data_IF_832278024995
#
_entry.id   IF_832278024995
#
_cell.length_a   1.000
_cell.length_b   1.000
_cell.length_c   1.000
_cell.angle_alpha   90.00
_cell.angle_beta   90.00
_cell.angle_gamma   90.00
#
_symmetry.space_group_name_H-M   'P 1'
#
loop_
_entity.id
_entity.type
_entity.pdbx_description
1 polymer ?
#
# COMPACT_ATOMS: atom_id res chain seq x y z
N UNK A 1 -61.61 -146.97 4.23
CA UNK A 1 -61.76 -145.60 3.92
C UNK A 1 -60.70 -144.41 4.16
N UNK A 2 -60.03 -143.95 3.33
CA UNK A 2 -60.11 -142.60 3.85
C UNK A 2 -58.93 -142.58 4.75
N UNK A 3 -57.04 -142.38 4.10
CA UNK A 3 -56.27 -140.95 4.08
C UNK A 3 -55.69 -140.63 5.16
N UNK A 4 -54.50 -139.88 5.21
CA UNK A 4 -53.38 -139.45 4.81
C UNK A 4 -52.31 -138.84 5.86
N UNK A 5 -51.54 -139.33 5.18
CA UNK A 5 -50.34 -138.03 5.66
C UNK A 5 -49.69 -138.07 6.93
N UNK A 6 -48.35 -137.46 7.24
CA UNK A 6 -47.15 -136.71 7.14
C UNK A 6 -46.03 -137.06 7.37
N UNK A 7 -45.13 -137.15 6.97
CA UNK A 7 -43.68 -136.46 7.71
C UNK A 7 -43.73 -135.71 8.32
N UNK A 8 -42.87 -135.23 9.19
CA UNK A 8 -41.24 -134.57 9.47
C UNK A 8 -40.31 -134.59 10.67
N UNK A 9 -38.89 -134.51 10.40
CA UNK A 9 -37.57 -134.12 11.04
C UNK A 9 -37.68 -133.15 11.66
N UNK A 10 -36.93 -132.90 12.81
CA UNK A 10 -36.24 -131.72 13.39
C UNK A 10 -35.56 -131.96 14.29
N UNK A 11 -34.39 -132.00 13.99
CA UNK A 11 -33.43 -131.59 15.12
C UNK A 11 -33.25 -130.34 15.62
N UNK A 12 -33.56 -129.88 17.30
CA UNK A 12 -34.00 -128.81 18.01
C UNK A 12 -32.99 -128.60 19.07
N UNK A 13 -31.72 -129.58 19.05
CA UNK A 13 -30.56 -129.17 20.33
C UNK A 13 -29.41 -128.07 20.01
N UNK A 14 -28.70 -128.73 18.90
CA UNK A 14 -27.61 -127.98 18.40
C UNK A 14 -27.46 -126.50 18.18
N UNK A 15 -28.83 -126.11 17.78
CA UNK A 15 -28.77 -124.83 17.47
C UNK A 15 -28.40 -123.68 19.27
N UNK A 16 -29.02 -124.06 20.21
CA UNK A 16 -29.28 -123.40 21.43
C UNK A 16 -28.17 -123.61 21.83
N UNK A 17 -27.26 -124.76 21.72
CA UNK A 17 -25.96 -124.74 22.52
C UNK A 17 -24.56 -123.83 21.58
N UNK A 18 -24.72 -123.78 20.03
CA UNK A 18 -23.99 -122.87 19.44
C UNK A 18 -24.72 -121.31 20.00
N UNK A 19 -25.51 -121.07 20.42
CA UNK A 19 -26.26 -119.77 20.17
C UNK A 19 -25.45 -119.49 21.93
N UNK A 20 -25.38 -120.14 22.67
CA UNK A 20 -25.01 -120.22 24.39
C UNK A 20 -23.89 -119.63 24.20
N UNK A 21 -22.84 -120.63 23.19
CA UNK A 21 -21.47 -120.28 23.46
C UNK A 21 -21.17 -119.09 22.75
N UNK A 22 -21.87 -118.41 21.40
CA UNK A 22 -21.41 -117.43 20.66
C UNK A 22 -22.20 -115.93 21.81
N UNK A 23 -23.09 -116.46 22.76
CA UNK A 23 -23.36 -115.07 23.42
C UNK A 23 -22.33 -114.71 24.77
N UNK A 24 -21.59 -116.42 25.19
CA UNK A 24 -20.77 -116.11 26.21
C UNK A 24 -19.12 -115.32 25.28
N UNK A 25 -18.99 -116.35 24.30
CA UNK A 25 -17.87 -115.18 23.58
C UNK A 25 -18.08 -113.67 23.20
N UNK A 26 -18.90 -113.60 22.93
CA UNK A 26 -19.68 -111.99 22.39
C UNK A 26 -19.30 -111.42 23.60
N UNK A 27 -19.44 -111.85 25.15
CA UNK A 27 -19.66 -111.00 26.19
C UNK A 27 -18.35 -111.03 26.97
N UNK A 28 -17.42 -111.90 26.64
CA UNK A 28 -16.26 -112.05 27.24
C UNK A 28 -15.43 -110.95 25.80
N UNK A 29 -15.90 -110.96 24.88
CA UNK A 29 -14.95 -109.99 23.77
C UNK A 29 -15.35 -108.24 24.24
N UNK A 30 -17.00 -108.02 25.10
CA UNK A 30 -16.79 -106.53 25.29
C UNK A 30 -16.08 -106.70 26.92
N UNK A 31 -15.88 -107.58 27.52
CA UNK A 31 -14.91 -107.23 29.07
C UNK A 31 -13.78 -107.27 28.32
N UNK A 32 -12.90 -107.98 27.91
CA UNK A 32 -11.78 -108.02 27.15
C UNK A 32 -12.12 -106.35 26.64
N UNK A 33 -12.59 -105.79 25.55
CA UNK A 33 -12.64 -104.27 25.43
C UNK A 33 -13.04 -103.65 26.36
N UNK A 34 -13.89 -103.69 27.41
CA UNK A 34 -13.77 -103.39 28.52
C UNK A 34 -12.37 -103.05 29.22
N UNK A 35 -11.76 -103.89 29.42
CA UNK A 35 -10.59 -104.32 30.25
C UNK A 35 -9.13 -103.36 29.56
N UNK A 36 -9.26 -104.17 28.33
CA UNK A 36 -8.43 -102.99 27.50
C UNK A 36 -8.38 -101.42 27.57
N UNK A 37 -9.83 -100.67 27.36
CA UNK A 37 -10.39 -99.63 27.22
C UNK A 37 -10.25 -99.21 28.68
N UNK A 38 -10.00 -99.63 29.84
CA UNK A 38 -10.00 -99.17 31.52
C UNK A 38 -8.85 -98.64 31.49
N UNK A 39 -7.56 -98.55 30.86
CA UNK A 39 -6.08 -98.13 31.38
C UNK A 39 -5.69 -97.29 30.41
N UNK A 40 -7.31 -96.98 29.52
CA UNK A 40 -6.75 -95.68 28.48
C UNK A 40 -7.50 -94.50 28.84
N UNK A 41 -8.32 -94.52 30.16
CA UNK A 41 -9.01 -93.23 30.25
C UNK A 41 -7.68 -92.52 31.25
N UNK A 42 -7.08 -91.84 30.54
CA UNK A 42 -6.05 -90.98 31.93
C UNK A 42 -7.16 -90.55 32.55
N UNK A 43 -7.03 -90.77 33.96
CA UNK A 43 -6.94 -89.73 34.75
C UNK A 43 -7.15 -88.33 34.74
N UNK A 44 -8.61 -87.48 34.37
CA UNK A 44 -8.07 -86.35 33.81
C UNK A 44 -7.11 -85.83 35.32
N UNK A 45 -6.21 -84.71 34.80
CA UNK A 45 -5.77 -84.48 35.87
C UNK A 45 -6.73 -83.40 36.66
N UNK A 46 -7.19 -83.00 37.66
CA UNK A 46 -7.81 -81.95 38.56
C UNK A 46 -6.68 -80.79 38.01
N UNK A 47 -6.86 -79.94 36.79
CA UNK A 47 -5.99 -78.75 36.41
C UNK A 47 -6.32 -78.37 38.18
N UNK A 48 -4.97 -78.40 38.58
CA UNK A 48 -4.84 -77.34 40.03
C UNK A 48 -5.30 -75.93 39.93
N UNK A 49 -5.39 -75.15 40.87
CA UNK A 49 -6.75 -73.50 40.74
C UNK A 49 -5.47 -72.67 40.02
N UNK A 50 -4.09 -73.23 40.41
CA UNK A 50 -2.80 -72.17 39.72
C UNK A 50 -2.78 -71.61 37.91
N UNK A 51 -3.28 -72.95 37.27
CA UNK A 51 -3.00 -72.68 36.24
C UNK A 51 -4.04 -71.78 35.67
N UNK A 52 -5.31 -71.68 36.29
CA UNK A 52 -6.34 -70.72 35.89
C UNK A 52 -5.81 -69.45 36.71
N UNK A 53 -5.27 -69.25 37.13
CA UNK A 53 -4.49 -68.06 38.00
C UNK A 53 -3.88 -67.26 36.91
N UNK A 54 -2.87 -68.17 36.73
CA UNK A 54 -1.64 -67.97 35.67
C UNK A 54 -2.09 -67.62 34.31
N UNK A 55 -3.45 -68.46 33.50
CA UNK A 55 -3.69 -67.51 32.33
C UNK A 55 -4.37 -66.50 32.93
N UNK A 56 -5.13 -66.01 33.75
CA UNK A 56 -6.02 -65.29 34.59
C UNK A 56 -4.69 -63.67 34.41
N UNK A 57 -3.48 -64.00 34.85
CA UNK A 57 -2.70 -63.14 35.38
C UNK A 57 -1.78 -62.85 33.90
N UNK A 58 -1.99 -63.39 33.25
CA UNK A 58 -1.51 -63.24 31.81
C UNK A 58 -2.24 -62.52 30.82
N UNK A 59 -3.83 -62.75 31.20
CA UNK A 59 -5.20 -62.41 30.16
C UNK A 59 -5.08 -60.40 30.81
N UNK A 60 -4.58 -60.41 32.38
CA UNK A 60 -4.10 -58.81 32.91
C UNK A 60 -3.40 -58.43 32.21
N UNK A 61 -2.39 -58.95 32.22
CA UNK A 61 -0.78 -58.05 31.80
C UNK A 61 -0.70 -57.92 30.17
N UNK A 62 -1.94 -58.50 29.72
CA UNK A 62 -2.21 -58.07 27.74
C UNK A 62 -2.87 -57.58 28.04
N UNK A 63 -4.40 -56.88 28.39
CA UNK A 63 -5.03 -55.96 28.47
C UNK A 63 -4.21 -54.47 29.20
N UNK A 64 -3.11 -54.58 30.35
CA UNK A 64 -2.57 -53.66 30.50
C UNK A 64 -1.66 -53.17 29.47
N UNK A 65 -0.62 -53.68 28.71
CA UNK A 65 -0.19 -53.52 27.82
C UNK A 65 -0.77 -53.00 26.72
N UNK A 66 -2.08 -53.35 26.13
CA UNK A 66 -2.69 -52.89 24.90
C UNK A 66 -3.28 -51.61 25.36
N UNK A 67 -3.57 -51.03 26.66
CA UNK A 67 -3.59 -49.88 27.46
C UNK A 67 -2.74 -48.96 26.85
N UNK A 68 -0.95 -49.70 27.19
CA UNK A 68 -0.53 -48.79 27.35
C UNK A 68 0.10 -47.97 26.14
N UNK A 69 -0.11 -49.53 24.66
CA UNK A 69 -0.33 -49.20 23.66
C UNK A 69 -0.81 -48.12 23.48
N UNK A 70 -2.19 -48.07 23.52
CA UNK A 70 -2.94 -47.05 23.24
C UNK A 70 -2.89 -45.69 23.97
N UNK A 71 -2.08 -45.49 24.42
CA UNK A 71 -1.81 -44.30 25.61
C UNK A 71 -0.21 -43.97 24.31
N UNK A 72 0.59 -44.93 24.43
CA UNK A 72 1.70 -44.35 23.12
C UNK A 72 1.24 -44.17 21.75
N UNK A 73 0.37 -44.37 21.29
CA UNK A 73 -0.44 -44.34 20.08
C UNK A 73 -0.95 -43.15 20.13
N UNK A 74 -1.64 -42.28 20.98
CA UNK A 74 -2.53 -41.12 21.27
C UNK A 74 -1.44 -40.25 21.36
N UNK A 75 -0.73 -40.28 22.65
CA UNK A 75 1.15 -39.35 22.44
C UNK A 75 2.04 -39.79 21.13
N UNK A 76 2.17 -40.27 20.21
CA UNK A 76 2.52 -39.98 18.96
C UNK A 76 1.83 -39.46 18.18
N UNK A 77 0.47 -39.52 18.03
CA UNK A 77 -0.52 -39.10 17.32
C UNK A 77 -0.30 -36.88 18.06
N UNK A 78 -0.42 -36.79 19.35
CA UNK A 78 -0.27 -35.18 19.59
C UNK A 78 1.22 -34.93 19.40
N UNK A 79 2.28 -35.74 19.52
CA UNK A 79 3.52 -35.34 19.01
C UNK A 79 3.50 -35.03 17.50
N UNK A 80 2.81 -35.85 16.63
CA UNK A 80 3.08 -35.28 15.44
C UNK A 80 2.38 -34.26 14.90
N UNK A 81 1.44 -33.71 15.56
CA UNK A 81 0.41 -32.52 15.15
C UNK A 81 1.40 -31.46 16.17
N UNK A 82 2.59 -31.93 17.16
CA UNK A 82 3.22 -30.40 17.23
C UNK A 82 4.28 -30.65 16.77
N UNK A 83 4.97 -31.68 15.79
CA UNK A 83 5.71 -31.30 14.39
C UNK A 83 5.30 -30.78 13.31
N UNK A 84 4.59 -30.77 13.33
CA UNK A 84 3.30 -30.64 12.13
C UNK A 84 3.34 -28.99 12.50
N UNK A 85 2.88 -28.29 13.71
CA UNK A 85 2.29 -26.87 14.02
C UNK A 85 3.97 -26.33 13.72
N UNK A 86 5.04 -27.39 14.19
CA UNK A 86 6.54 -26.52 14.53
C UNK A 86 6.81 -26.38 12.81
N UNK A 87 7.00 -26.77 12.39
CA UNK A 87 7.12 -27.05 10.69
C UNK A 87 6.62 -25.90 9.95
N UNK A 88 5.44 -25.79 10.15
CA UNK A 88 4.48 -24.69 9.70
C UNK A 88 4.90 -22.76 10.23
N UNK A 89 4.97 -23.15 11.49
CA UNK A 89 6.02 -22.17 12.11
C UNK A 89 7.51 -21.73 11.36
N UNK A 90 8.27 -22.62 10.82
CA UNK A 90 9.62 -22.37 10.39
C UNK A 90 9.05 -22.11 8.94
N UNK A 91 8.44 -22.54 8.49
CA UNK A 91 7.70 -21.91 6.80
C UNK A 91 7.38 -20.25 7.21
N UNK A 92 6.56 -20.50 8.04
CA UNK A 92 6.61 -18.77 8.09
C UNK A 92 7.57 -18.08 8.47
N UNK A 93 8.16 -18.33 9.05
CA UNK A 93 9.35 -17.44 9.83
C UNK A 93 10.56 -17.11 8.95
N UNK A 94 10.66 -18.11 7.70
CA UNK A 94 11.64 -18.41 6.81
C UNK A 94 11.02 -17.09 5.23
N UNK A 95 9.63 -17.42 5.04
CA UNK A 95 9.09 -16.36 4.25
C UNK A 95 9.33 -14.81 4.75
N UNK A 96 9.33 -14.51 6.19
CA UNK A 96 9.48 -13.46 7.08
C UNK A 96 10.83 -12.81 6.55
N UNK A 97 11.91 -13.81 7.10
CA UNK A 97 13.29 -13.80 6.84
C UNK A 97 13.31 -13.27 5.55
N UNK A 98 12.76 -13.92 4.04
CA UNK A 98 13.27 -13.39 2.86
C UNK A 98 12.19 -11.79 2.51
N UNK A 99 11.03 -11.63 3.13
CA UNK A 99 10.46 -10.40 3.23
C UNK A 99 11.43 -9.37 3.57
N UNK A 100 12.19 -9.75 4.64
CA UNK A 100 13.07 -8.85 5.19
C UNK A 100 14.16 -8.63 4.64
N UNK A 101 14.61 -9.63 4.06
CA UNK A 101 16.10 -9.37 2.98
C UNK A 101 15.96 -8.35 1.79
N UNK A 102 14.57 -8.83 1.76
CA UNK A 102 13.76 -7.96 0.02
C UNK A 102 14.25 -6.31 0.59
N UNK A 103 13.26 -6.17 1.55
CA UNK A 103 13.45 -4.96 2.20
C UNK A 103 14.25 -4.21 2.51
N UNK A 104 15.27 -4.85 3.10
CA UNK A 104 16.82 -4.20 3.33
C UNK A 104 17.23 -3.93 2.27
N UNK A 105 17.14 -4.85 0.92
CA UNK A 105 17.82 -4.46 -0.49
C UNK A 105 17.22 -2.97 -0.93
N UNK A 106 15.79 -3.31 -0.96
CA UNK A 106 15.23 -1.80 -1.62
C UNK A 106 15.39 -0.71 -0.69
N UNK A 107 15.68 -0.56 0.43
CA UNK A 107 16.22 0.38 1.30
C UNK A 107 17.31 1.02 1.20
N UNK A 108 18.80 -0.32 1.13
CA UNK A 108 20.04 0.51 0.05
C UNK A 108 20.13 1.58 -0.72
N UNK A 109 19.66 0.47 -1.88
CA UNK A 109 19.01 1.10 -2.95
C UNK A 109 18.33 2.46 -3.08
N UNK A 110 17.62 2.54 -2.12
CA UNK A 110 17.18 4.42 -1.48
C UNK A 110 17.90 4.96 -1.13
N UNK A 111 18.48 4.69 -0.38
CA UNK A 111 19.72 5.18 0.13
C UNK A 111 21.22 6.09 -0.85
N UNK A 112 21.29 5.22 -1.50
CA UNK A 112 22.14 5.17 -2.79
C UNK A 112 21.26 6.31 -4.24
N UNK A 113 20.28 6.15 -3.82
CA UNK A 113 19.59 7.77 -4.75
C UNK A 113 19.35 8.71 -3.85
N UNK A 114 18.64 8.72 -2.64
CA UNK A 114 19.65 9.92 -2.15
C UNK A 114 20.69 10.80 -2.15
N UNK A 115 21.67 9.97 -1.68
CA UNK A 115 22.97 10.28 -1.49
C UNK A 115 23.46 10.95 -3.36
N UNK A 116 22.86 9.88 -4.37
CA UNK A 116 22.69 10.93 -5.29
C UNK A 116 22.70 12.26 -5.78
N UNK A 117 21.18 12.13 -5.18
CA UNK A 117 20.37 13.45 -5.33
C UNK A 117 21.07 14.43 -4.23
N UNK A 118 21.56 14.47 -3.63
CA UNK A 118 21.86 15.09 -2.87
C UNK A 118 23.69 15.94 -3.23
N UNK A 119 24.26 14.66 -3.97
CA UNK A 119 25.55 15.45 -4.80
C UNK A 119 25.11 16.65 -6.11
N UNK A 120 24.00 15.62 -6.55
CA UNK A 120 23.29 16.51 -7.28
C UNK A 120 23.09 18.04 -6.74
N UNK A 121 22.07 18.28 -6.06
CA UNK A 121 21.75 19.51 -5.59
C UNK A 121 23.13 20.23 -5.07
N UNK A 122 23.88 19.43 -4.23
CA UNK A 122 25.23 20.37 -4.27
C UNK A 122 25.91 20.90 -5.35
N UNK A 123 25.78 20.24 -6.35
CA UNK A 123 26.57 20.97 -7.50
C UNK A 123 25.33 21.80 -8.42
N UNK A 124 24.28 21.50 -8.45
CA UNK A 124 23.44 22.71 -8.73
C UNK A 124 23.46 24.12 -8.43
N UNK A 125 23.45 23.32 -6.35
CA UNK A 125 23.85 24.72 -6.09
C UNK A 125 25.08 25.59 -6.14
N UNK A 126 25.50 25.15 -6.14
CA UNK A 126 27.50 25.42 -6.86
C UNK A 126 27.23 26.24 -8.52
N UNK A 127 26.78 25.69 -9.29
CA UNK A 127 26.37 26.41 -10.85
C UNK A 127 25.32 27.51 -10.20
N UNK A 128 24.32 27.35 -9.65
CA UNK A 128 24.03 28.63 -9.06
C UNK A 128 24.35 29.96 -7.86
N UNK A 129 25.65 29.74 -7.95
CA UNK A 129 26.35 30.61 -6.92
C UNK A 129 27.31 30.83 -8.26
N UNK A 130 27.65 30.40 -8.85
CA UNK A 130 28.47 30.67 -10.04
C UNK A 130 27.92 31.45 -11.18
N UNK A 131 26.96 31.42 -11.50
CA UNK A 131 25.49 32.32 -12.32
C UNK A 131 25.35 33.44 -11.40
N UNK A 132 25.16 33.74 -10.58
CA UNK A 132 25.20 34.81 -9.39
C UNK A 132 26.21 35.78 -9.30
N UNK A 133 27.78 35.19 -9.46
CA UNK A 133 28.82 35.77 -9.15
C UNK A 133 28.71 37.01 -10.84
N UNK A 134 28.51 36.04 -11.77
CA UNK A 134 28.37 36.41 -13.14
C UNK A 134 27.53 37.82 -13.42
N UNK A 135 26.31 37.38 -12.73
CA UNK A 135 25.62 38.33 -12.62
C UNK A 135 25.82 39.42 -12.41
N UNK A 136 26.59 39.39 -11.16
CA UNK A 136 26.61 40.37 -10.38
C UNK A 136 27.94 41.48 -10.78
N UNK A 137 28.71 40.56 -12.02
CA UNK A 137 29.69 41.32 -12.68
C UNK A 137 29.02 41.72 -13.88
N UNK A 138 28.26 41.50 -14.38
CA UNK A 138 27.70 42.05 -15.13
C UNK A 138 26.61 43.58 -15.28
N UNK A 139 26.17 43.31 -14.11
CA UNK A 139 25.42 44.86 -13.33
C UNK A 139 26.56 45.61 -13.15
N UNK A 140 27.57 45.69 -12.70
CA UNK A 140 28.68 46.38 -12.31
C UNK A 140 29.23 46.96 -13.51
N UNK A 141 29.38 46.36 -14.48
CA UNK A 141 29.74 46.43 -16.01
C UNK A 141 28.66 47.32 -16.89
N UNK A 142 27.22 47.11 -16.45
CA UNK A 142 26.52 47.63 -16.54
C UNK A 142 25.80 49.07 -16.12
N UNK A 143 26.18 49.49 -14.89
CA UNK A 143 26.32 50.57 -14.45
C UNK A 143 27.71 51.47 -14.49
N UNK A 144 28.80 50.99 -14.82
CA UNK A 144 29.96 51.65 -14.93
C UNK A 144 29.55 52.42 -16.41
N UNK A 145 29.00 51.13 -17.68
CA UNK A 145 28.40 51.95 -18.82
C UNK A 145 27.58 52.75 -19.03
N UNK A 146 26.50 52.91 -17.57
CA UNK A 146 25.76 53.69 -17.69
C UNK A 146 25.97 54.70 -17.06
N UNK A 147 27.25 55.00 -16.05
CA UNK A 147 27.48 56.19 -15.30
C UNK A 147 28.50 56.73 -16.71
N UNK A 148 29.24 56.32 -17.67
CA UNK A 148 29.92 56.39 -18.65
C UNK A 148 29.17 57.54 -19.81
N UNK A 149 28.01 56.73 -20.00
CA UNK A 149 26.98 57.36 -20.69
C UNK A 149 26.31 58.73 -20.05
N UNK A 150 26.19 58.70 -18.66
CA UNK A 150 25.24 60.18 -18.27
C UNK A 150 26.21 61.01 -18.50
N UNK A 151 27.57 60.83 -17.91
CA UNK A 151 28.46 61.80 -18.18
C UNK A 151 29.12 62.20 -19.76
N UNK A 152 29.02 61.49 -20.16
CA UNK A 152 29.03 61.96 -21.95
C UNK A 152 27.74 62.86 -22.15
N UNK A 153 26.46 62.10 -21.96
CA UNK A 153 25.84 62.81 -22.16
C UNK A 153 25.34 64.12 -21.51
N UNK A 154 25.74 64.34 -20.15
CA UNK A 154 25.76 65.84 -19.30
C UNK A 154 26.97 66.91 -20.08
N UNK A 155 28.03 66.50 -20.42
CA UNK A 155 29.22 66.70 -21.08
C UNK A 155 28.75 67.57 -22.55
N UNK A 156 27.59 66.71 -23.30
CA UNK A 156 26.97 67.24 -24.54
C UNK A 156 25.76 68.47 -24.05
N UNK A 157 25.19 68.52 -23.33
CA UNK A 157 24.60 69.24 -22.86
C UNK A 157 24.92 70.77 -22.96
N UNK A 158 24.89 71.54 -23.77
CA UNK A 158 24.96 72.89 -23.89
C UNK A 158 24.15 73.38 -22.47
N UNK A 159 24.38 74.40 -22.00
CA UNK A 159 24.11 74.78 -20.55
C UNK A 159 22.62 75.74 -21.22
N UNK A 160 21.14 74.60 -20.66
CA UNK A 160 20.43 75.72 -20.70
C UNK A 160 19.44 75.96 -19.00
N UNK A 161 19.17 76.83 -19.41
CA UNK A 161 18.69 78.00 -18.29
C UNK A 161 17.45 77.02 -17.53
N UNK A 162 18.06 77.54 -16.07
CA UNK A 162 16.90 77.20 -15.27
C UNK A 162 15.09 77.09 -15.84
N UNK A 163 14.43 75.93 -15.38
CA UNK A 163 12.88 75.97 -14.00
C UNK A 163 12.64 75.26 -14.31
N UNK A 164 12.14 74.73 -12.75
CA UNK A 164 11.03 73.63 -12.52
C UNK A 164 11.38 72.52 -12.04
N UNK A 165 11.54 72.06 -10.00
CA UNK A 165 10.83 71.17 -9.62
C UNK A 165 9.42 70.91 -10.05
N UNK A 166 9.23 69.55 -10.35
CA UNK A 166 8.05 68.27 -10.13
C UNK A 166 8.03 67.50 -10.36
N UNK A 167 7.76 66.35 -9.14
CA UNK A 167 7.06 65.15 -9.52
C UNK A 167 8.16 63.84 -10.02
N UNK A 168 8.54 62.87 -9.22
CA UNK A 168 8.73 61.58 -9.83
C UNK A 168 7.47 61.11 -9.97
N UNK A 169 7.83 60.67 -11.71
CA UNK A 169 6.71 59.88 -11.83
C UNK A 169 7.40 58.73 -12.70
N UNK A 170 7.01 57.62 -12.01
CA UNK A 170 7.62 55.98 -12.11
C UNK A 170 7.30 56.25 -13.73
N UNK A 171 8.53 55.65 -14.22
CA UNK A 171 8.55 54.47 -15.65
C UNK A 171 6.96 54.52 -16.18
N UNK A 172 6.59 54.73 -17.27
CA UNK A 172 5.57 54.43 -17.87
C UNK A 172 5.98 52.85 -18.26
N UNK A 173 6.05 51.68 -18.29
CA UNK A 173 6.05 50.22 -18.49
C UNK A 173 5.83 50.04 -19.41
N UNK A 174 6.30 49.26 -20.98
CA UNK A 174 6.40 48.97 -22.22
C UNK A 174 4.54 49.28 -22.31
N UNK A 175 4.00 49.85 -23.26
CA UNK A 175 2.46 50.21 -23.32
C UNK A 175 2.29 48.45 -24.25
N UNK A 176 1.13 48.06 -23.05
CA UNK A 176 1.02 46.69 -23.26
C UNK A 176 -0.36 47.04 -23.80
N UNK A 177 -0.61 46.15 -25.02
CA UNK A 177 -2.32 46.45 -25.31
C UNK A 177 -3.23 45.41 -24.87
N UNK A 178 -4.58 45.56 -24.00
CA UNK A 178 -5.49 45.20 -23.55
C UNK A 178 -5.69 45.42 -21.97
N UNK A 179 -6.39 44.84 -21.32
CA UNK A 179 -6.96 45.26 -19.77
C UNK A 179 -5.79 44.01 -18.94
N UNK A 180 -5.31 44.92 -17.97
CA UNK A 180 -4.24 44.19 -17.28
C UNK A 180 -5.08 44.46 -15.94
N UNK A 181 -5.61 43.05 -15.20
CA UNK A 181 -5.74 42.89 -13.50
C UNK A 181 -4.45 42.85 -12.93
N UNK A 182 -4.50 44.21 -12.33
CA UNK A 182 -3.69 44.43 -10.73
C UNK A 182 -4.56 44.54 -9.78
N UNK A 183 -4.00 44.08 -8.28
CA UNK A 183 -4.31 44.58 -7.26
C UNK A 183 -3.97 46.19 -6.31
N UNK A 184 -4.80 46.24 -5.88
CA UNK A 184 -4.54 47.41 -5.41
C UNK A 184 -3.22 47.56 -4.27
N UNK A 185 -3.22 47.12 -3.61
CA UNK A 185 -1.98 46.26 -2.87
C UNK A 185 -1.54 44.95 -2.45
N UNK A 186 -0.64 44.50 -2.25
CA UNK A 186 -0.75 43.27 -1.60
C UNK A 186 -1.62 42.22 -0.62
N UNK A 187 -1.51 43.77 0.60
CA UNK A 187 -2.69 43.30 1.61
C UNK A 187 -3.92 42.83 0.94
N UNK A 188 -4.05 43.54 0.07
CA UNK A 188 -5.45 43.63 -0.64
C UNK A 188 -5.56 41.96 -1.38
N UNK A 189 -4.99 41.68 -2.02
CA UNK A 189 -4.44 40.98 -2.79
C UNK A 189 -4.56 39.53 -1.58
N UNK A 190 -4.00 39.36 -0.54
CA UNK A 190 -3.71 38.62 0.40
C UNK A 190 -5.11 38.07 1.18
N UNK A 191 -5.88 39.47 1.27
CA UNK A 191 -7.21 39.35 2.21
C UNK A 191 -7.90 39.04 1.08
N UNK A 192 -8.33 39.21 0.03
CA UNK A 192 -9.18 38.67 -1.46
C UNK A 192 -8.85 36.67 -1.28
N UNK A 193 -7.94 36.54 -1.20
CA UNK A 193 -7.43 34.88 -1.13
C UNK A 193 -7.64 34.13 -0.20
N UNK A 194 -7.77 35.27 1.08
CA UNK A 194 -7.69 34.34 3.15
C UNK A 194 -9.59 34.78 2.82
N UNK A 195 -10.28 35.56 2.16
CA UNK A 195 -11.99 35.67 2.14
C UNK A 195 -12.65 34.40 1.15
N UNK A 196 -11.92 34.01 0.14
CA UNK A 196 -12.12 32.73 -0.47
C UNK A 196 -13.12 33.64 -2.08
N UNK A 197 -12.91 35.16 -2.08
CA UNK A 197 -12.80 35.57 -3.06
C UNK A 197 -12.74 35.56 -4.43
N UNK A 198 -10.93 35.12 -3.96
CA UNK A 198 -10.02 34.82 -5.22
C UNK A 198 -9.22 33.96 -5.26
N UNK A 199 -9.09 33.20 -6.27
CA UNK A 199 -7.86 32.30 -5.95
C UNK A 199 -7.00 32.06 -7.08
N UNK A 200 -6.00 31.72 -6.28
CA UNK A 200 -4.70 31.98 -7.38
C UNK A 200 -3.87 30.37 -7.23
N UNK A 201 -3.64 30.25 -8.38
CA UNK A 201 -3.05 28.67 -8.73
C UNK A 201 -1.71 29.03 -9.50
N UNK A 202 -0.73 28.16 -9.24
CA UNK A 202 0.58 28.35 -10.30
C UNK A 202 0.85 26.95 -11.43
N UNK A 203 0.16 26.94 -12.30
CA UNK A 203 0.32 26.70 -13.67
C UNK A 203 1.59 26.37 -14.20
N UNK A 204 2.24 25.22 -14.08
CA UNK A 204 4.01 24.62 -14.43
C UNK A 204 4.15 23.83 -16.03
N UNK A 205 2.90 22.95 -15.98
CA UNK A 205 2.87 22.54 -17.23
C UNK A 205 1.78 21.54 -17.10
N UNK A 206 1.09 21.00 -18.52
CA UNK A 206 -0.33 19.84 -18.47
C UNK A 206 -0.95 19.30 -17.49
N UNK A 207 -0.20 18.95 -16.72
CA UNK A 207 -0.81 18.09 -15.63
C UNK A 207 -0.41 18.89 -14.44
N UNK A 208 0.37 19.54 -13.86
CA UNK A 208 0.59 20.00 -12.83
C UNK A 208 0.49 21.89 -12.32
N UNK A 209 -0.53 21.80 -11.70
CA UNK A 209 -0.59 23.18 -10.46
C UNK A 209 -1.01 23.24 -9.43
N UNK A 210 -0.93 23.78 -8.45
CA UNK A 210 -0.72 24.24 -7.30
C UNK A 210 -1.68 25.76 -7.04
N UNK A 211 -2.65 24.99 -6.24
CA UNK A 211 -3.95 26.22 -5.29
C UNK A 211 -2.94 26.41 -4.12
N UNK A 212 -2.71 28.04 -4.16
CA UNK A 212 -2.21 28.69 -2.81
C UNK A 212 -3.74 29.53 -2.39
N UNK A 213 -3.42 29.07 -0.53
CA UNK A 213 -4.24 28.86 0.31
C UNK A 213 -3.57 30.09 1.30
N UNK A 214 -4.19 30.44 1.50
CA UNK A 214 -3.73 31.82 2.70
C UNK A 214 -4.46 31.15 4.07
N UNK A 215 -4.09 30.58 4.73
CA UNK A 215 -4.88 30.52 6.09
C UNK A 215 -4.38 31.28 7.18
N UNK A 216 -4.86 32.54 7.67
CA UNK A 216 -4.42 33.19 9.38
C UNK A 216 -3.27 34.30 8.66
N UNK A 217 -1.97 33.70 8.98
CA UNK A 217 -0.72 34.23 8.68
C UNK A 217 -0.10 33.18 7.92
N UNK A 218 -0.59 32.19 7.60
CA UNK A 218 0.44 31.30 6.53
C UNK A 218 -0.27 31.07 4.94
N UNK A 219 0.65 30.78 4.09
CA UNK A 219 0.27 30.58 3.01
C UNK A 219 1.00 28.77 2.90
N UNK A 220 0.00 28.40 2.32
CA UNK A 220 0.04 27.02 2.00
C UNK A 220 -0.75 26.19 0.13
N UNK A 221 -0.03 25.43 0.12
CA UNK A 221 -0.12 24.90 -1.16
C UNK A 221 -0.79 23.24 -1.51
N UNK A 222 -1.48 23.18 -2.16
CA UNK A 222 -2.33 21.74 -2.79
C UNK A 222 -1.44 21.77 -4.10
N UNK A 223 -1.63 19.96 -4.41
CA UNK A 223 -2.05 20.19 -6.05
C UNK A 223 -3.23 19.92 -6.25
N UNK A 224 -3.69 20.85 -7.30
CA UNK A 224 -5.36 20.85 -8.00
C UNK A 224 -5.16 20.81 -9.07
N UNK A 225 -5.83 20.39 -9.94
CA UNK A 225 -6.48 20.84 -11.13
C UNK A 225 -7.11 21.90 -11.62
N UNK A 226 -6.46 22.51 -12.91
CA UNK A 226 -6.95 23.98 -13.20
C UNK A 226 -8.58 23.73 -13.11
N UNK A 227 -9.32 24.87 -12.94
CA UNK A 227 -10.69 25.15 -13.17
C UNK A 227 -10.62 25.06 -14.22
N UNK A 228 -11.58 24.18 -14.80
CA UNK A 228 -11.99 24.16 -16.04
C UNK A 228 -12.94 25.03 -16.57
N UNK A 229 -14.28 25.56 -15.71
CA UNK A 229 -15.00 25.67 -15.79
C UNK A 229 -15.32 27.02 -15.20
N UNK A 230 -14.39 27.76 -14.77
CA UNK A 230 -14.17 29.06 -14.44
C UNK A 230 -13.48 30.27 -14.96
N UNK A 231 -13.58 31.69 -15.55
CA UNK A 231 -13.19 32.44 -15.88
C UNK A 231 -12.06 32.76 -15.59
N UNK A 232 -10.31 31.90 -15.98
CA UNK A 232 -9.17 32.24 -15.54
C UNK A 232 -8.60 33.52 -16.26
N UNK A 233 -7.63 33.71 -14.89
CA UNK A 233 -6.79 35.44 -15.77
C UNK A 233 -5.54 35.07 -15.54
N UNK A 234 -4.23 34.93 -16.66
CA UNK A 234 -3.37 35.02 -16.42
C UNK A 234 -2.51 36.02 -15.92
N UNK A 235 -1.54 36.02 -14.53
CA UNK A 235 -1.30 37.20 -14.07
C UNK A 235 0.36 36.97 -14.06
N UNK A 236 0.87 38.33 -14.33
CA UNK A 236 2.26 38.49 -14.72
C UNK A 236 2.91 37.95 -12.87
N UNK A 237 4.23 37.21 -12.84
CA UNK A 237 5.00 36.89 -11.77
C UNK A 237 5.24 38.15 -10.92
N UNK A 238 5.16 38.84 -11.70
CA UNK A 238 5.94 40.36 -10.45
C UNK A 238 4.83 40.83 -9.76
N UNK A 239 3.30 40.68 -10.49
CA UNK A 239 2.09 41.41 -9.48
C UNK A 239 1.37 40.19 -8.28
N UNK A 240 2.29 39.11 -8.27
CA UNK A 240 1.74 37.84 -7.00
C UNK A 240 2.81 38.64 -5.70
N UNK A 241 1.77 38.44 -5.08
CA UNK A 241 2.36 39.37 -3.79
C UNK A 241 3.77 38.47 -3.20
N UNK A 242 5.34 38.94 -2.77
CA UNK A 242 5.91 38.25 -2.45
C UNK A 242 6.11 37.24 -1.64
N UNK A 243 5.36 37.53 -0.46
CA UNK A 243 5.05 36.62 0.35
C UNK A 243 4.67 35.44 -0.34
N UNK A 244 4.01 34.90 -1.19
CA UNK A 244 3.37 33.78 -1.99
C UNK A 244 4.46 33.33 -2.77
N UNK A 245 5.61 34.16 -3.24
CA UNK A 245 6.12 33.30 -4.56
C UNK A 245 7.07 33.14 -3.64
N UNK A 246 7.96 34.05 -2.44
CA UNK A 246 8.70 32.97 -1.76
C UNK A 246 8.63 31.69 -0.61
N UNK A 247 7.01 31.86 -0.07
CA UNK A 247 6.69 30.87 0.50
C UNK A 247 6.42 29.38 -0.78
N UNK A 248 6.37 29.87 -1.99
CA UNK A 248 6.75 28.79 -2.96
C UNK A 248 7.72 28.23 -3.37
N UNK A 249 8.78 28.83 -3.58
CA UNK A 249 9.98 27.96 -3.57
C UNK A 249 10.51 27.93 -2.36
N UNK A 250 10.21 28.05 -1.56
CA UNK A 250 10.67 27.07 0.13
C UNK A 250 10.14 25.81 0.02
N UNK A 251 8.77 25.80 -0.32
CA UNK A 251 7.60 24.94 -0.18
C UNK A 251 8.40 23.55 -1.08
N UNK A 252 8.45 24.31 -2.84
CA UNK A 252 8.66 23.04 -3.46
C UNK A 252 9.85 23.59 -4.44
N UNK A 253 10.61 22.18 -4.94
CA UNK A 253 12.19 22.67 -5.86
C UNK A 253 11.45 22.81 -7.67
N UNK A 254 9.91 22.55 -7.90
CA UNK A 254 8.78 22.99 -9.04
C UNK A 254 9.11 24.55 -9.18
N UNK A 255 9.23 25.16 -7.91
CA UNK A 255 9.34 26.79 -7.97
C UNK A 255 10.29 27.29 -9.39
N UNK A 256 10.98 26.80 -9.22
CA UNK A 256 12.47 27.62 -10.24
C UNK A 256 11.91 26.91 -11.56
N UNK A 257 10.84 26.31 -11.95
CA UNK A 257 10.38 26.15 -13.10
C UNK A 257 9.75 27.06 -14.08
N UNK A 258 9.61 27.44 -15.07
CA UNK A 258 8.83 28.61 -15.80
C UNK A 258 7.14 28.48 -15.32
N UNK A 259 6.79 29.27 -14.80
CA UNK A 259 5.46 28.52 -14.01
C UNK A 259 4.40 29.88 -14.49
N UNK A 260 3.20 30.09 -14.68
CA UNK A 260 2.04 31.17 -15.09
C UNK A 260 1.19 31.23 -13.49
N UNK A 261 1.20 32.56 -13.29
CA UNK A 261 0.38 32.47 -12.45
C UNK A 261 -1.20 32.90 -12.80
N UNK A 262 -1.89 31.77 -12.17
CA UNK A 262 -3.74 32.13 -12.77
C UNK A 262 -4.28 32.27 -11.81
N UNK A 263 -5.18 33.15 -12.21
CA UNK A 263 -6.40 33.94 -11.00
C UNK A 263 -7.23 33.31 -11.34
N UNK A 264 -8.52 32.93 -10.36
CA UNK A 264 -10.07 33.08 -10.88
C UNK A 264 -10.73 33.95 -10.12
N UNK A 265 -11.32 34.80 -10.78
CA UNK A 265 -12.19 35.57 -9.99
C UNK A 265 -13.51 35.58 -10.27
N UNK A 266 -14.40 36.18 -9.54
CA UNK A 266 -15.89 36.16 -9.24
C UNK A 266 -16.31 36.35 -10.55
N UNK A 267 -17.72 36.07 -10.83
CA UNK A 267 -18.17 35.84 -12.03
C UNK A 267 -18.24 37.89 -12.38
N UNK A 268 -18.90 38.42 -11.06
CA UNK A 268 -18.84 40.13 -11.42
C UNK A 268 -17.58 40.83 -11.42
N UNK A 269 -17.12 40.15 -11.13
CA UNK A 269 -15.46 40.87 -11.71
C UNK A 269 -15.40 40.79 -12.99
N UNK A 270 -15.27 39.41 -13.27
CA UNK A 270 -15.06 38.90 -14.73
C UNK A 270 -15.93 39.22 -15.61
N UNK A 271 -17.17 39.06 -15.55
CA UNK A 271 -18.39 40.32 -16.20
C UNK A 271 -17.48 41.63 -16.87
N UNK A 272 -17.21 42.12 -15.41
CA UNK A 272 -16.95 43.62 -15.92
C UNK A 272 -15.16 44.22 -16.72
N UNK A 273 -14.95 42.83 -16.59
CA UNK A 273 -13.62 42.86 -17.15
C UNK A 273 -13.82 42.49 -18.67
N UNK A 274 -14.97 41.68 -19.23
CA UNK A 274 -15.38 41.40 -20.15
C UNK A 274 -15.59 42.35 -20.85
N UNK A 275 -16.55 43.11 -20.32
CA UNK A 275 -17.55 44.30 -21.22
C UNK A 275 -16.19 45.34 -21.36
N UNK A 276 -14.78 45.81 -20.87
CA UNK A 276 -13.73 46.31 -21.38
C UNK A 276 -12.93 45.40 -22.10
N UNK A 277 -13.11 44.45 -22.93
CA UNK A 277 -12.83 43.90 -24.00
C UNK A 277 -12.45 44.80 -25.51
N UNK A 278 -11.35 45.13 -26.13
CA UNK A 278 -11.40 46.30 -26.71
C UNK A 278 -10.61 47.78 -26.07
N UNK A 279 -10.61 47.60 -25.28
CA UNK A 279 -10.20 48.84 -24.40
C UNK A 279 -8.86 48.54 -23.82
N UNK A 280 -7.94 49.44 -23.46
CA UNK A 280 -6.47 49.49 -23.10
C UNK A 280 -6.20 50.49 -21.85
N UNK A 281 -6.07 49.84 -20.90
CA UNK A 281 -5.84 50.06 -19.36
C UNK A 281 -5.63 49.18 -18.62
N UNK A 282 -5.63 49.55 -16.78
CA UNK A 282 -5.58 48.57 -15.97
C UNK A 282 -7.05 49.06 -15.24
N UNK A 283 -7.20 47.51 -14.48
CA UNK A 283 -8.19 46.96 -14.15
C UNK A 283 -7.78 46.39 -12.70
N UNK A 284 -8.08 47.49 -11.19
CA UNK A 284 -7.62 47.49 -10.47
C UNK A 284 -8.47 46.91 -9.08
N UNK A 285 -8.28 45.90 -8.42
CA UNK A 285 -9.04 45.40 -7.39
C UNK A 285 -8.82 45.39 -5.86
N UNK A 286 -9.51 46.39 -5.45
CA UNK A 286 -9.28 46.68 -3.85
C UNK A 286 -9.77 45.19 -2.85
N UNK A 287 -9.24 45.97 -1.48
CA UNK A 287 -9.51 45.42 -0.56
C UNK A 287 -11.04 44.57 -0.34
N UNK A 288 -11.97 45.04 -0.64
CA UNK A 288 -13.21 44.86 -0.99
C UNK A 288 -14.17 44.32 -1.79
N UNK A 289 -13.21 44.16 -2.45
CA UNK A 289 -13.51 43.49 -4.30
C UNK A 289 -14.49 44.57 -4.32
N UNK A 290 -14.16 45.92 -4.04
CA UNK A 290 -14.26 47.33 -5.16
C UNK A 290 -13.61 47.27 -6.63
N UNK A 291 -14.18 47.95 -7.67
CA UNK A 291 -13.16 47.90 -8.89
C UNK A 291 -12.94 49.33 -9.22
N UNK A 292 -11.74 49.38 -10.08
CA UNK A 292 -11.67 50.51 -10.24
C UNK A 292 -10.85 50.06 -12.06
N UNK A 293 -11.06 51.14 -13.07
CA UNK A 293 -10.56 50.57 -14.04
C UNK A 293 -9.80 52.40 -14.94
N UNK A 294 -8.65 52.28 -15.10
CA UNK A 294 -7.77 53.08 -15.54
C UNK A 294 -7.42 53.26 -17.03
N UNK A 295 -8.41 53.64 -18.06
CA UNK A 295 -8.17 53.81 -19.27
C UNK A 295 -6.58 53.95 -19.48
N UNK A 296 -5.60 53.44 -20.15
CA UNK A 296 -4.51 53.91 -20.61
C UNK A 296 -4.90 54.88 -22.03
N UNK A 297 -4.87 56.22 -21.72
CA UNK A 297 -5.46 57.40 -22.87
C UNK A 297 -5.19 57.45 -23.97
N UNK A 298 -5.66 56.39 -25.20
CA UNK A 298 -5.03 56.56 -26.42
C UNK A 298 -4.91 57.81 -26.81
N UNK A 299 -4.13 58.66 -26.92
CA UNK A 299 -3.60 59.64 -27.64
C UNK A 299 -3.71 59.20 -28.99
N UNK A 300 -4.67 59.02 -29.79
CA UNK A 300 -4.89 59.30 -31.12
C UNK A 300 -5.20 60.88 -31.20
N UNK A 301 -4.28 61.29 -31.69
CA UNK A 301 -4.41 61.82 -32.94
C UNK A 301 -4.88 61.48 -34.19
N UNK A 302 -6.41 61.47 -34.19
CA UNK A 302 -6.91 61.37 -35.75
C UNK A 302 -5.97 61.94 -36.70
N UNK A 303 -5.41 61.62 -37.85
CA UNK A 303 -5.41 61.91 -39.33
C UNK A 303 -6.26 60.44 -39.97
#
# INVERSE_FOLDING_TARGET
MYNNAEYLDNGGDAGIESAQTDVLRFNVIIAYILLVLAPIVPSFPQEAPTAIIEVQKQAQAFEDQKVQISELHEQNKELMKQVDALLLQAEENQKEADSLDLAKRTLKTQEEKIQALQAEKQMQAERIWAYKRQLDRRQKEIADISSKLNAMENAFQEPKTDEREEVQTKQPSERKKGVYVAFESDEAFLSLLQEGQVQLFFHINESTAFQVFAEGKGIRFKAAALPENLPWWGIQESLVPPAISESFQTWTTLALQHKTAIITLPDSISEKIRNLQGKNGEFIIGRNGETLFIPYDGGQNEV
#
